data_IF_460362253520
#
_entry.id   IF_460362253520
#
_cell.length_a   1.000
_cell.length_b   1.000
_cell.length_c   1.000
_cell.angle_alpha   90.00
_cell.angle_beta   90.00
_cell.angle_gamma   90.00
#
_symmetry.space_group_name_H-M   'P 1'
#
loop_
_entity.id
_entity.type
_entity.pdbx_description
1 polymer ?
#
# COMPACT_ATOMS: atom_id res chain seq x y z
N UNK A 1 63.89 -5.47 -46.04
CA UNK A 1 62.63 -5.84 -45.99
C UNK A 1 62.38 -6.00 -44.12
N UNK A 2 62.35 -5.07 -43.33
CA UNK A 2 61.47 -4.76 -42.08
C UNK A 2 60.98 -3.83 -41.47
N UNK A 3 60.78 -2.56 -42.20
CA UNK A 3 60.17 -1.28 -41.79
C UNK A 3 58.76 -1.03 -42.02
N UNK A 4 58.12 -1.30 -42.86
CA UNK A 4 56.93 -0.87 -43.72
C UNK A 4 55.77 -1.74 -43.30
N UNK A 5 55.64 -3.15 -42.28
CA UNK A 5 54.66 -3.46 -41.93
C UNK A 5 53.79 -3.41 -40.42
N UNK A 6 54.66 -1.97 -39.38
CA UNK A 6 54.56 -1.63 -38.30
C UNK A 6 53.38 -0.44 -38.54
N UNK A 7 53.41 0.55 -39.69
CA UNK A 7 52.14 1.08 -39.83
C UNK A 7 50.67 1.26 -39.97
N UNK A 8 50.25 0.05 -40.78
CA UNK A 8 48.76 -1.00 -40.75
C UNK A 8 48.67 -1.01 -39.56
N UNK A 9 49.16 -1.40 -38.85
CA UNK A 9 48.32 -1.79 -37.20
C UNK A 9 48.25 -1.19 -36.37
N UNK A 10 48.19 0.39 -36.56
CA UNK A 10 48.08 1.34 -35.47
C UNK A 10 47.02 2.10 -36.20
N UNK A 11 46.61 2.14 -37.40
CA UNK A 11 45.39 3.22 -37.77
C UNK A 11 44.24 2.78 -37.75
N UNK A 12 44.07 1.29 -37.24
CA UNK A 12 42.77 0.57 -36.99
C UNK A 12 42.28 0.89 -35.54
N UNK A 13 42.71 1.35 -34.73
CA UNK A 13 42.48 1.58 -33.52
C UNK A 13 41.66 3.48 -33.48
N UNK A 14 41.56 3.92 -34.47
CA UNK A 14 40.82 5.60 -34.04
C UNK A 14 39.17 5.90 -35.38
N UNK A 15 38.64 4.37 -35.60
CA UNK A 15 37.44 4.54 -35.97
C UNK A 15 35.93 4.28 -34.75
N UNK A 16 36.18 5.19 -33.56
CA UNK A 16 34.70 4.73 -32.98
C UNK A 16 33.40 5.22 -33.68
N UNK A 17 32.52 3.91 -34.13
CA UNK A 17 31.31 4.89 -34.99
C UNK A 17 30.81 5.75 -33.99
N UNK A 18 30.90 6.99 -34.31
CA UNK A 18 29.73 8.25 -33.81
C UNK A 18 28.17 7.47 -33.44
N UNK A 19 28.00 7.71 -32.09
CA UNK A 19 26.87 7.56 -31.06
C UNK A 19 25.70 6.81 -32.06
N UNK A 20 25.57 5.53 -32.08
CA UNK A 20 25.06 4.15 -32.22
C UNK A 20 24.02 4.34 -31.12
N UNK A 21 22.87 5.41 -30.95
CA UNK A 21 21.93 4.89 -30.13
C UNK A 21 21.26 3.61 -30.03
N UNK A 22 22.04 2.74 -29.36
CA UNK A 22 20.97 1.74 -29.82
C UNK A 22 20.94 1.09 -27.88
N UNK A 23 19.87 0.80 -27.70
CA UNK A 23 19.51 0.59 -26.55
C UNK A 23 19.76 -1.04 -26.12
N UNK A 24 20.87 -1.43 -25.19
CA UNK A 24 21.01 -2.85 -25.43
C UNK A 24 20.29 -3.47 -24.24
N UNK A 25 19.48 -4.42 -24.33
CA UNK A 25 18.27 -4.81 -23.31
C UNK A 25 18.88 -5.69 -22.82
N UNK A 26 19.74 -5.11 -21.56
CA UNK A 26 20.33 -5.60 -20.76
C UNK A 26 20.63 -4.10 -20.07
N UNK A 27 19.48 -4.34 -18.44
CA UNK A 27 19.45 -2.83 -17.74
C UNK A 27 20.34 -2.85 -16.88
N UNK A 28 21.76 -2.54 -17.48
CA UNK A 28 22.60 -1.59 -16.26
C UNK A 28 22.59 -0.11 -16.91
N UNK A 29 21.70 0.48 -16.85
CA UNK A 29 21.83 2.34 -16.77
C UNK A 29 23.11 2.68 -15.90
N UNK A 30 23.75 3.38 -16.17
CA UNK A 30 25.25 3.83 -16.08
C UNK A 30 24.99 4.95 -14.50
N UNK A 31 25.99 5.14 -13.94
CA UNK A 31 26.55 5.88 -12.87
C UNK A 31 25.90 7.61 -12.76
N UNK A 32 24.60 7.09 -11.79
CA UNK A 32 24.51 8.69 -11.75
C UNK A 32 23.97 8.45 -9.78
N UNK A 33 24.00 8.99 -9.09
CA UNK A 33 24.41 8.97 -7.69
C UNK A 33 22.89 8.80 -6.72
N UNK A 34 21.78 9.03 -7.13
CA UNK A 34 20.47 9.03 -6.72
C UNK A 34 19.69 8.01 -7.57
N UNK A 35 19.17 6.71 -7.34
CA UNK A 35 18.51 5.99 -7.27
C UNK A 35 16.98 6.77 -6.89
N UNK A 36 16.26 6.88 -7.88
CA UNK A 36 14.74 7.06 -7.54
C UNK A 36 14.46 5.28 -7.06
N UNK A 37 13.48 5.01 -6.47
CA UNK A 37 12.72 4.10 -6.14
C UNK A 37 12.11 3.79 -7.52
N UNK A 38 12.10 2.48 -7.69
CA UNK A 38 12.27 1.47 -9.23
C UNK A 38 10.57 1.52 -8.78
N UNK A 39 9.69 2.41 -9.45
CA UNK A 39 8.42 2.19 -10.32
C UNK A 39 8.40 1.00 -11.26
N UNK A 40 7.68 0.02 -10.55
CA UNK A 40 7.58 -1.07 -11.76
C UNK A 40 7.14 -0.32 -13.10
N UNK A 41 7.77 -0.45 -14.56
CA UNK A 41 6.57 -0.16 -15.55
C UNK A 41 5.16 -0.40 -15.53
N UNK A 42 4.27 0.53 -16.00
CA UNK A 42 3.04 -0.14 -16.01
C UNK A 42 2.96 -1.10 -16.67
N UNK A 43 2.49 -2.08 -16.54
CA UNK A 43 2.15 -3.22 -16.76
C UNK A 43 0.91 -2.62 -17.78
N UNK A 44 0.58 -3.43 -19.01
CA UNK A 44 -0.65 -3.15 -20.09
C UNK A 44 -1.91 -4.16 -19.08
N UNK A 45 -2.50 -3.76 -18.44
CA UNK A 45 -3.35 -4.03 -17.77
C UNK A 45 -4.54 -4.63 -18.44
N UNK A 46 -4.86 -5.59 -18.54
CA UNK A 46 -5.58 -6.94 -19.83
C UNK A 46 -6.88 -6.86 -18.47
N UNK A 47 -7.48 -5.91 -17.62
CA UNK A 47 -8.75 -6.88 -17.05
C UNK A 47 -10.02 -7.13 -18.12
N UNK A 48 -10.59 -8.27 -18.41
CA UNK A 48 -11.57 -9.03 -19.24
C UNK A 48 -12.31 -8.85 -18.72
N UNK A 49 -12.62 -8.70 -17.23
CA UNK A 49 -14.03 -9.16 -16.42
C UNK A 49 -14.69 -7.57 -15.69
N UNK A 50 -15.62 -7.43 -15.88
CA UNK A 50 -16.64 -6.56 -15.90
C UNK A 50 -16.41 -6.09 -14.82
N UNK A 51 -16.64 -4.86 -13.88
CA UNK A 51 -16.23 -4.91 -12.73
C UNK A 51 -14.86 -5.13 -11.60
N UNK A 52 -13.90 -5.04 -12.85
CA UNK A 52 -12.06 -4.87 -12.41
C UNK A 52 -11.59 -3.74 -13.17
N UNK A 53 -10.98 -2.85 -12.33
CA UNK A 53 -10.09 -1.85 -12.90
C UNK A 53 -8.09 -2.19 -12.78
N UNK A 54 -7.57 -1.40 -13.81
CA UNK A 54 -5.94 -1.37 -13.53
C UNK A 54 -5.93 -0.47 -12.53
N UNK A 55 -5.17 -1.50 -11.16
CA UNK A 55 -3.72 -0.95 -10.32
C UNK A 55 -2.77 -1.02 -10.76
N UNK A 56 -2.08 -0.75 -9.37
CA UNK A 56 -0.64 -0.80 -9.06
C UNK A 56 0.02 -2.13 -9.01
N UNK A 57 -0.64 -3.04 -8.53
CA UNK A 57 -0.37 -4.61 -8.50
C UNK A 57 -1.45 -5.71 -9.31
N UNK A 58 -1.54 -4.96 -10.94
CA UNK A 58 -2.57 -5.60 -11.47
C UNK A 58 -4.13 -5.36 -11.84
N UNK A 59 -4.76 -6.17 -11.73
CA UNK A 59 -6.34 -6.30 -11.87
C UNK A 59 -6.84 -6.75 -10.66
N UNK A 60 -7.78 -4.81 -10.09
CA UNK A 60 -8.56 -5.67 -8.70
C UNK A 60 -9.87 -5.56 -9.08
N UNK A 61 -10.88 -5.65 -8.02
CA UNK A 61 -12.07 -4.88 -8.09
C UNK A 61 -12.25 -3.48 -7.97
N UNK A 62 -12.90 -3.37 -8.62
CA UNK A 62 -14.11 -2.00 -8.81
C UNK A 62 -14.96 -1.73 -8.13
N UNK A 63 -14.74 -0.87 -6.61
CA UNK A 63 -15.57 -0.73 -5.88
C UNK A 63 -16.82 0.66 -5.91
N UNK A 64 -17.99 0.12 -6.77
CA UNK A 64 -18.84 1.19 -6.88
C UNK A 64 -19.09 1.35 -5.38
N UNK A 65 -18.78 2.56 -4.80
CA UNK A 65 -19.14 3.02 -3.75
C UNK A 65 -20.30 3.84 -4.22
N UNK A 66 -21.35 3.44 -3.75
CA UNK A 66 -22.79 4.03 -4.40
C UNK A 66 -22.29 5.51 -3.56
N UNK A 67 -22.47 6.80 -4.39
CA UNK A 67 -21.84 7.84 -3.97
C UNK A 67 -23.30 8.10 -2.89
N UNK A 68 -23.00 8.72 -1.64
CA UNK A 68 -24.37 8.97 -0.58
C UNK A 68 -25.27 10.09 -1.79
N UNK A 69 -25.18 10.29 -2.94
CA UNK A 69 -25.73 11.43 -3.45
C UNK A 69 -26.33 10.56 -4.43
N UNK A 70 -27.10 9.27 -4.57
CA UNK A 70 -27.70 8.60 -5.19
C UNK A 70 -29.10 8.93 -4.17
N UNK A 71 -30.00 9.75 -4.66
CA UNK A 71 -31.06 9.74 -4.08
C UNK A 71 -32.13 8.68 -4.92
N UNK A 72 -32.19 7.78 -4.84
CA UNK A 72 -33.78 7.28 -5.43
C UNK A 72 -34.51 7.73 -4.94
N UNK A 73 -35.36 9.21 -5.20
CA UNK A 73 -36.88 9.05 -5.31
C UNK A 73 -37.28 10.54 -5.90
N UNK A 74 -37.38 10.47 -6.74
CA UNK A 74 -38.43 11.82 -7.31
C UNK A 74 -39.81 11.19 -6.92
N UNK A 75 -40.41 11.00 -5.62
CA UNK A 75 -41.50 11.19 -5.07
C UNK A 75 -41.38 12.05 -4.15
N UNK A 76 -42.53 13.49 -4.20
CA UNK A 76 -43.09 14.02 -3.34
C UNK A 76 -43.28 13.42 -2.03
N UNK A 77 -42.74 13.12 -0.61
CA UNK A 77 -43.15 12.64 0.69
C UNK A 77 -42.36 13.64 1.56
N UNK A 78 -43.25 14.53 1.80
CA UNK A 78 -42.25 15.41 2.78
C UNK A 78 -41.92 14.76 4.48
N UNK A 79 -40.86 14.38 4.70
CA UNK A 79 -40.45 13.80 5.89
C UNK A 79 -39.34 14.96 6.27
N UNK A 80 -40.10 15.42 7.43
CA UNK A 80 -39.26 16.40 8.43
C UNK A 80 -37.89 15.56 8.82
N UNK A 81 -36.87 15.69 8.44
CA UNK A 81 -35.68 15.54 8.79
C UNK A 81 -34.62 17.20 9.20
N UNK A 82 -34.83 17.30 10.51
CA UNK A 82 -34.40 18.40 11.21
C UNK A 82 -32.61 18.37 11.29
N UNK A 83 -31.98 17.78 10.24
CA UNK A 83 -30.63 17.61 10.44
C UNK A 83 -30.11 17.57 9.61
N UNK A 84 -30.18 17.65 8.33
CA UNK A 84 -29.88 17.87 6.95
C UNK A 84 -29.04 18.69 6.33
N UNK A 85 -29.39 19.62 6.11
CA UNK A 85 -29.03 21.37 6.01
C UNK A 85 -27.50 21.42 6.29
N UNK A 86 -27.59 21.81 7.83
CA UNK A 86 -26.21 21.96 8.55
C UNK A 86 -25.55 21.61 8.18
N UNK A 87 -25.37 19.76 8.78
CA UNK A 87 -24.47 18.78 7.99
C UNK A 87 -24.18 19.02 6.73
N UNK A 88 -25.06 19.03 5.50
CA UNK A 88 -24.28 18.83 4.31
C UNK A 88 -23.95 20.13 4.18
N UNK A 89 -24.10 21.14 4.53
CA UNK A 89 -23.22 22.41 4.32
C UNK A 89 -22.11 22.55 4.58
N UNK A 90 -21.77 21.35 6.38
CA UNK A 90 -20.19 21.26 6.70
C UNK A 90 -19.63 20.50 5.55
N UNK A 91 -20.11 19.40 5.39
CA UNK A 91 -19.60 18.70 4.71
C UNK A 91 -18.93 19.04 3.05
N UNK A 92 -19.62 19.82 2.24
CA UNK A 92 -19.69 20.54 0.94
C UNK A 92 -18.57 21.92 1.40
N UNK A 93 -18.73 22.59 2.67
CA UNK A 93 -17.60 23.20 3.20
C UNK A 93 -16.21 22.57 3.36
N UNK A 94 -16.27 21.60 3.84
CA UNK A 94 -15.02 20.56 4.57
C UNK A 94 -14.35 20.72 3.19
N UNK A 95 -15.27 19.90 1.89
CA UNK A 95 -14.68 19.52 0.64
C UNK A 95 -14.02 20.53 -0.22
N UNK A 96 -14.80 22.11 -0.24
CA UNK A 96 -14.27 23.04 -0.48
C UNK A 96 -12.64 23.43 -0.46
N UNK A 97 -12.86 23.54 1.21
CA UNK A 97 -11.80 23.58 1.91
C UNK A 97 -10.58 22.72 1.62
N UNK A 98 -10.94 20.83 1.32
CA UNK A 98 -9.54 20.31 0.85
C UNK A 98 -9.42 20.28 -0.17
N UNK A 99 -10.22 20.67 -1.52
CA UNK A 99 -9.60 21.27 -2.65
C UNK A 99 -8.50 22.51 -2.55
N UNK A 100 -8.84 23.43 -1.71
CA UNK A 100 -8.34 24.83 -1.42
C UNK A 100 -6.39 24.26 -1.01
N UNK A 101 -6.49 23.78 -0.38
CA UNK A 101 -5.37 23.45 0.42
C UNK A 101 -4.48 22.72 -0.54
N UNK A 102 -5.57 21.23 -1.24
CA UNK A 102 -4.29 20.62 -2.78
C UNK A 102 -3.99 21.50 -3.25
N UNK A 103 -5.26 22.88 -3.84
CA UNK A 103 -4.68 23.77 -4.65
C UNK A 103 -3.04 24.89 -4.16
N UNK A 104 -3.05 25.16 -3.00
CA UNK A 104 -1.78 25.70 -2.30
C UNK A 104 -0.83 24.74 -2.07
N UNK A 105 -0.87 24.00 -2.36
CA UNK A 105 0.20 22.90 -1.92
C UNK A 105 0.38 22.64 -0.36
N UNK A 106 -0.73 22.97 0.70
CA UNK A 106 -0.88 22.80 1.59
C UNK A 106 -0.64 21.40 2.28
N UNK A 107 0.64 21.56 3.54
CA UNK A 107 0.68 20.13 4.08
C UNK A 107 -1.20 19.51 4.60
N UNK A 108 -1.05 18.11 4.57
CA UNK A 108 -2.38 17.80 4.59
C UNK A 108 -1.59 17.33 6.28
N UNK A 109 -3.67 17.18 7.27
CA UNK A 109 -2.98 16.62 8.27
C UNK A 109 -3.26 15.26 8.20
N UNK A 110 -2.49 14.49 9.03
CA UNK A 110 -2.79 13.12 9.43
C UNK A 110 -4.06 12.01 8.92
N UNK A 111 -4.98 13.14 9.58
CA UNK A 111 -6.48 12.31 9.12
C UNK A 111 -6.92 12.49 7.71
N UNK A 112 -6.40 13.65 7.14
CA UNK A 112 -7.21 14.32 6.20
C UNK A 112 -6.00 13.18 4.84
N UNK A 113 -4.74 13.07 4.98
CA UNK A 113 -3.85 11.99 4.94
C UNK A 113 -4.61 10.39 4.60
N UNK A 114 -5.24 10.09 5.85
CA UNK A 114 -5.46 8.66 6.03
C UNK A 114 -7.08 8.52 5.34
N UNK A 115 -7.66 9.72 5.06
CA UNK A 115 -9.10 9.82 4.70
C UNK A 115 -8.56 9.42 3.20
N UNK A 116 -7.67 9.72 2.12
CA UNK A 116 -7.44 9.69 0.89
C UNK A 116 -6.83 8.60 0.79
N UNK A 117 -6.39 7.83 1.83
CA UNK A 117 -5.87 6.50 1.67
C UNK A 117 -6.44 5.19 1.94
N UNK A 118 -7.31 5.45 2.67
CA UNK A 118 -8.27 4.42 3.35
C UNK A 118 -9.50 5.09 3.73
N UNK A 119 -10.64 5.81 3.16
CA UNK A 119 -11.46 5.84 3.94
C UNK A 119 -12.29 4.89 5.02
N UNK A 120 -12.15 3.93 4.48
CA UNK A 120 -12.63 2.48 5.94
C UNK A 120 -12.20 2.43 6.83
N UNK A 121 -10.42 2.77 6.53
CA UNK A 121 -9.47 3.37 7.76
C UNK A 121 -10.17 4.34 8.91
N UNK A 122 -10.42 5.52 8.28
CA UNK A 122 -10.89 6.79 9.06
C UNK A 122 -12.15 6.70 9.41
N UNK A 123 -13.17 5.62 8.72
CA UNK A 123 -14.87 5.61 9.18
C UNK A 123 -14.40 4.40 10.48
N UNK A 124 -14.06 3.39 10.32
CA UNK A 124 -13.40 2.70 11.88
C UNK A 124 -13.06 3.54 13.44
N UNK A 125 -11.95 4.57 13.17
CA UNK A 125 -11.18 5.15 13.74
C UNK A 125 -12.37 6.20 14.21
N UNK A 126 -13.51 6.10 13.76
CA UNK A 126 -14.74 7.28 14.42
C UNK A 126 -16.01 6.54 14.69
N UNK A 127 -15.82 5.19 14.22
CA UNK A 127 -16.69 4.26 14.63
C UNK A 127 -16.71 4.07 16.50
N UNK A 128 -17.92 4.74 17.30
CA UNK A 128 -18.05 3.83 18.20
C UNK A 128 -18.78 2.71 18.64
N UNK A 129 -19.16 1.49 17.49
CA UNK A 129 -19.71 0.35 17.84
C UNK A 129 -18.69 -0.46 17.92
N UNK A 130 -19.52 -1.97 17.92
CA UNK A 130 -18.15 -3.23 18.01
C UNK A 130 -17.81 -3.38 16.58
N UNK A 131 -16.84 -3.52 16.33
CA UNK A 131 -16.33 -3.91 14.97
C UNK A 131 -15.76 -4.99 14.65
N UNK A 132 -16.02 -5.52 13.44
CA UNK A 132 -15.77 -7.01 13.00
C UNK A 132 -14.25 -6.86 12.30
N UNK A 133 -13.09 -7.31 12.94
CA UNK A 133 -12.17 -7.24 12.58
C UNK A 133 -11.44 -7.68 10.88
N UNK A 134 -12.20 -8.59 10.68
CA UNK A 134 -11.64 -8.94 9.52
C UNK A 134 -12.73 -8.23 8.22
N UNK A 135 -13.27 -7.71 7.97
CA UNK A 135 -14.30 -6.74 7.64
C UNK A 135 -13.81 -5.71 7.56
N UNK A 136 -13.32 -4.88 8.66
CA UNK A 136 -12.43 -3.94 8.59
C UNK A 136 -11.11 -4.40 7.56
N UNK A 137 -10.30 -4.91 7.80
CA UNK A 137 -8.77 -5.59 7.07
C UNK A 137 -9.70 -5.52 5.68
N UNK A 138 -10.59 -6.12 5.41
CA UNK A 138 -10.99 -6.73 4.04
C UNK A 138 -11.31 -5.10 3.39
N UNK A 139 -12.07 -4.46 3.53
CA UNK A 139 -12.63 -3.33 3.09
C UNK A 139 -11.13 -2.45 3.35
N UNK A 140 -10.19 -2.15 3.90
CA UNK A 140 -8.73 -1.43 3.98
C UNK A 140 -8.23 -1.81 2.39
N UNK A 141 -8.13 -3.44 2.33
CA UNK A 141 -7.57 -3.78 1.47
C UNK A 141 -7.88 -3.34 0.14
N UNK A 142 -9.49 -3.46 -0.41
CA UNK A 142 -10.32 -3.12 -1.36
C UNK A 142 -9.91 -1.67 -1.39
N UNK A 143 -10.10 -0.83 -0.05
CA UNK A 143 -10.01 0.91 -1.16
C UNK A 143 -8.10 0.91 -1.44
N UNK A 144 -7.20 0.18 -1.07
CA UNK A 144 -5.99 0.19 -1.21
C UNK A 144 -6.15 -0.93 -3.09
N UNK A 145 -6.88 -1.08 -3.80
CA UNK A 145 -6.86 -2.08 -4.62
C UNK A 145 -5.76 -3.14 -4.77
N UNK A 146 -6.04 -3.99 -3.79
CA UNK A 146 -5.55 -5.42 -3.91
C UNK A 146 -5.67 -5.85 -4.92
N UNK A 147 -5.12 -7.13 -5.74
CA UNK A 147 -5.64 -7.68 -6.46
C UNK A 147 -6.56 -9.01 -5.69
N UNK A 148 -7.14 -9.79 -5.94
CA UNK A 148 -8.09 -10.72 -5.82
C UNK A 148 -7.81 -12.24 -4.58
N UNK A 149 -6.39 -12.28 -5.46
CA UNK A 149 -5.17 -12.96 -4.71
C UNK A 149 -5.01 -12.43 -3.18
N UNK A 150 -4.37 -11.40 -3.30
CA UNK A 150 -4.15 -10.48 -2.22
C UNK A 150 -5.28 -10.64 -1.23
N UNK A 151 -6.88 -10.31 -1.76
CA UNK A 151 -8.22 -10.24 -0.95
C UNK A 151 -8.28 -11.47 0.13
N UNK A 152 -8.11 -12.69 -0.46
CA UNK A 152 -8.34 -13.70 -0.20
C UNK A 152 -7.48 -14.06 1.30
N UNK A 153 -6.38 -13.29 1.36
CA UNK A 153 -5.58 -12.97 2.72
C UNK A 153 -6.14 -11.98 3.62
N UNK A 154 -6.67 -10.84 3.17
CA UNK A 154 -7.16 -9.83 3.90
C UNK A 154 -8.19 -10.37 5.05
N UNK A 155 -7.85 -11.44 5.82
CA UNK A 155 -8.39 -12.17 6.76
C UNK A 155 -7.63 -12.61 7.62
N UNK A 156 -7.70 -11.67 9.47
CA UNK A 156 -7.17 -12.43 10.23
C UNK A 156 -6.67 -13.89 10.08
N UNK A 157 -7.11 -15.16 10.52
CA UNK A 157 -6.91 -16.41 9.56
C UNK A 157 -6.40 -16.94 8.79
N UNK A 158 -6.23 -16.26 7.58
CA UNK A 158 -5.94 -16.64 6.35
C UNK A 158 -4.18 -15.59 6.39
N UNK A 159 -4.34 -14.54 6.86
CA UNK A 159 -2.98 -13.73 6.82
C UNK A 159 -1.88 -14.56 8.01
N UNK A 160 -1.81 -15.59 7.79
CA UNK A 160 -0.46 -16.20 8.15
C UNK A 160 0.98 -16.29 7.77
N UNK A 161 2.20 -16.47 8.36
CA UNK A 161 3.63 -16.60 8.33
C UNK A 161 4.06 -17.36 6.86
N UNK A 162 3.01 -18.45 6.50
CA UNK A 162 3.12 -19.52 5.72
C UNK A 162 2.45 -18.68 4.18
N UNK A 163 1.35 -17.91 4.40
CA UNK A 163 0.98 -17.30 3.28
C UNK A 163 2.33 -16.22 3.05
N UNK A 164 2.59 -15.57 4.15
CA UNK A 164 3.78 -14.66 3.68
C UNK A 164 5.26 -14.96 3.01
N UNK A 165 5.34 -16.17 3.88
CA UNK A 165 6.66 -17.18 3.13
C UNK A 165 6.15 -17.41 1.83
N UNK A 166 4.89 -18.22 0.97
CA UNK A 166 4.24 -17.86 -0.16
C UNK A 166 5.06 -17.34 -0.86
N UNK A 167 4.18 -16.37 -0.75
CA UNK A 167 3.95 -14.22 -1.48
C UNK A 167 5.52 -14.12 -1.25
N UNK A 168 6.58 -14.51 -0.46
CA UNK A 168 8.18 -14.04 -0.41
C UNK A 168 8.91 -14.27 -1.63
N UNK A 169 8.39 -16.04 -1.41
CA UNK A 169 9.11 -16.88 -2.37
C UNK A 169 8.37 -17.61 -3.61
N UNK A 170 7.36 -15.75 -3.71
CA UNK A 170 7.17 -15.93 -5.23
C UNK A 170 5.90 -17.16 -5.78
N UNK A 171 6.01 -18.07 -4.47
CA UNK A 171 5.02 -18.86 -4.76
C UNK A 171 3.46 -18.70 -4.96
N UNK A 172 2.95 -17.37 -4.32
CA UNK A 172 1.85 -16.94 -4.42
C UNK A 172 1.38 -16.20 -5.26
N UNK A 173 0.37 -16.03 -6.15
CA UNK A 173 -0.21 -14.83 -7.30
C UNK A 173 0.01 -13.53 -6.21
N UNK A 174 -0.23 -13.30 -5.13
CA UNK A 174 0.00 -12.15 -5.07
C UNK A 174 1.40 -11.81 -4.27
N UNK A 175 1.63 -10.65 -4.74
CA UNK A 175 3.03 -9.67 -4.74
C UNK A 175 3.08 -9.46 -3.32
N UNK A 176 4.52 -9.79 -3.16
CA UNK A 176 5.22 -9.63 -2.09
C UNK A 176 5.05 -7.79 -1.64
N UNK A 177 5.14 -7.01 -3.02
CA UNK A 177 5.22 -5.64 -2.35
C UNK A 177 3.89 -4.98 -1.91
N UNK A 178 2.31 -6.02 -2.35
CA UNK A 178 1.51 -5.93 -1.94
C UNK A 178 1.04 -6.29 -0.09
N UNK A 179 2.27 -6.88 0.23
CA UNK A 179 2.55 -7.23 1.52
C UNK A 179 2.14 -5.60 2.50
N UNK A 180 3.04 -4.61 2.35
CA UNK A 180 3.23 -3.64 2.85
C UNK A 180 1.53 -3.10 3.07
N UNK A 181 0.82 -3.20 1.86
CA UNK A 181 -0.62 -2.24 2.26
C UNK A 181 -1.17 -3.53 3.30
N UNK A 182 -1.40 -4.75 3.01
CA UNK A 182 -1.80 -5.54 3.93
C UNK A 182 -1.42 -5.13 5.42
N UNK A 183 -0.13 -5.30 5.70
CA UNK A 183 0.11 -5.11 6.81
C UNK A 183 -0.36 -3.03 7.63
N UNK A 184 -0.46 -2.65 6.71
CA UNK A 184 -1.28 -1.20 6.92
C UNK A 184 -2.53 -1.72 7.51
N UNK A 185 -3.36 -2.28 6.56
CA UNK A 185 -4.42 -2.54 6.63
C UNK A 185 -4.87 -3.35 7.81
N UNK A 186 -4.32 -4.42 7.82
CA UNK A 186 -4.39 -5.16 9.21
C UNK A 186 -4.37 -4.43 10.52
N UNK A 187 -3.06 -3.47 10.56
CA UNK A 187 -2.70 -2.68 12.18
C UNK A 187 -3.83 -0.68 11.51
N UNK A 188 -4.86 -1.11 10.46
CA UNK A 188 -5.41 0.11 10.51
C UNK A 188 -4.69 1.35 11.15
N UNK A 189 -3.62 1.67 10.58
CA UNK A 189 -2.69 2.68 10.21
C UNK A 189 -2.12 2.80 11.69
N UNK A 190 -2.22 2.61 12.59
CA UNK A 190 -1.53 2.81 13.80
C UNK A 190 -0.47 2.06 14.16
N UNK A 191 0.00 2.76 15.54
CA UNK A 191 1.57 2.28 16.09
C UNK A 191 1.22 1.27 17.09
N UNK A 192 2.07 0.12 16.76
CA UNK A 192 1.44 -1.30 18.01
C UNK A 192 2.83 -1.70 18.29
N UNK A 193 4.19 -0.79 18.30
CA UNK A 193 5.59 -1.03 18.62
C UNK A 193 5.41 -1.68 19.77
N UNK A 194 4.77 -1.14 21.37
CA UNK A 194 4.55 -1.20 22.42
C UNK A 194 3.86 -2.87 22.41
N UNK A 195 2.92 -2.97 21.85
CA UNK A 195 2.40 -4.74 22.22
C UNK A 195 3.41 -5.34 21.38
N UNK A 196 3.77 -5.30 20.55
CA UNK A 196 4.62 -6.18 19.89
C UNK A 196 5.88 -6.28 20.63
N UNK A 197 6.16 -5.61 21.19
CA UNK A 197 7.49 -5.37 22.31
C UNK A 197 7.21 -6.29 23.64
N UNK A 198 5.82 -6.14 23.88
CA UNK A 198 5.73 -6.61 24.73
C UNK A 198 5.47 -8.29 24.86
N UNK A 199 4.82 -8.42 23.64
CA UNK A 199 4.47 -9.92 23.35
C UNK A 199 5.89 -10.61 22.22
N UNK A 200 6.96 -9.97 22.88
CA UNK A 200 8.66 -10.92 22.55
C UNK A 200 8.43 -10.85 20.40
N UNK A 201 8.17 -9.56 19.93
CA UNK A 201 8.60 -9.98 18.51
C UNK A 201 9.86 -9.60 18.42
N UNK A 202 10.86 -8.69 19.23
CA UNK A 202 11.99 -8.02 19.15
C UNK A 202 12.76 -9.82 19.91
N UNK A 203 12.41 -10.89 19.74
CA UNK A 203 13.10 -11.60 19.97
C UNK A 203 13.85 -12.82 19.35
N UNK A 204 13.30 -12.20 18.24
CA UNK A 204 13.32 -12.88 16.65
C UNK A 204 15.18 -12.53 16.75
N UNK A 205 15.85 -13.41 15.40
CA UNK A 205 17.21 -12.64 14.49
C UNK A 205 17.81 -11.33 14.60
N UNK A 206 16.61 -11.04 13.90
CA UNK A 206 16.01 -9.54 14.02
C UNK A 206 16.47 -8.18 14.55
N UNK A 207 15.79 -9.15 15.55
CA UNK A 207 15.69 -8.14 17.23
C UNK A 207 14.63 -7.07 17.00
N UNK A 208 15.15 -5.54 17.48
CA UNK A 208 14.17 -4.80 17.19
C UNK A 208 13.77 -4.15 15.72
N UNK A 209 14.43 -4.87 14.81
CA UNK A 209 14.01 -4.04 13.32
C UNK A 209 12.21 -4.81 13.31
N UNK A 210 11.87 -5.94 13.63
CA UNK A 210 10.96 -6.25 13.57
C UNK A 210 9.70 -5.21 14.28
N UNK A 211 9.76 -4.25 14.81
CA UNK A 211 9.22 -3.37 15.81
C UNK A 211 8.63 -2.34 14.27
N UNK A 212 9.29 -2.13 13.15
CA UNK A 212 9.14 -1.92 12.06
C UNK A 212 8.21 -2.03 10.95
N UNK A 213 7.33 -3.54 11.96
CA UNK A 213 5.99 -3.97 10.77
C UNK A 213 5.05 -3.81 12.02
N UNK A 214 5.84 -3.30 13.27
CA UNK A 214 4.28 -2.95 14.19
C UNK A 214 3.75 -1.82 13.80
N UNK A 215 4.46 -0.50 13.67
CA UNK A 215 4.45 1.31 13.47
C UNK A 215 4.01 0.79 11.49
N UNK A 216 2.39 1.28 11.76
CA UNK A 216 2.05 1.12 10.31
C UNK A 216 1.43 2.31 9.91
N UNK A 217 2.12 3.18 10.56
CA UNK A 217 1.33 5.12 9.90
C UNK A 217 1.75 5.43 8.84
N UNK A 218 1.45 6.46 8.06
CA UNK A 218 1.40 6.79 7.07
C UNK A 218 3.20 7.52 7.24
N UNK A 219 3.44 7.76 5.90
CA UNK A 219 4.76 8.78 5.54
C UNK A 219 6.15 7.81 6.60
N UNK A 220 5.79 6.39 6.10
CA UNK A 220 6.94 5.28 6.55
C UNK A 220 6.80 3.76 5.69
N UNK A 221 6.58 4.36 4.67
CA UNK A 221 6.99 3.01 3.03
C UNK A 221 8.25 2.45 3.52
N UNK A 222 7.77 0.94 4.11
CA UNK A 222 9.53 0.34 4.00
C UNK A 222 9.56 -0.67 2.94
N UNK A 223 10.46 -0.71 2.71
CA UNK A 223 11.08 -1.96 1.52
C UNK A 223 11.23 -2.81 2.30
N UNK A 224 10.95 -4.01 1.95
CA UNK A 224 10.93 -5.25 2.77
C UNK A 224 12.15 -6.42 1.77
N UNK A 225 13.45 -6.28 2.44
CA UNK A 225 14.36 -6.91 2.01
C UNK A 225 14.18 -8.15 3.18
N UNK A 226 15.18 -9.14 2.43
CA UNK A 226 15.27 -10.41 2.83
C UNK A 226 16.04 -10.53 4.25
N UNK A 227 16.48 -8.71 4.97
CA UNK A 227 16.46 -8.98 6.60
C UNK A 227 16.19 -9.17 7.41
N UNK A 228 14.25 -9.07 6.88
CA UNK A 228 13.12 -9.03 7.75
C UNK A 228 12.69 -10.54 8.20
N UNK A 229 13.39 -11.59 6.91
CA UNK A 229 12.88 -12.66 7.24
C UNK A 229 12.45 -13.40 8.70
N UNK A 230 13.61 -13.29 9.52
CA UNK A 230 13.77 -13.79 10.74
C UNK A 230 12.35 -12.96 11.64
N UNK A 231 11.72 -11.79 11.21
CA UNK A 231 10.63 -10.99 11.65
C UNK A 231 9.21 -11.98 11.73
N UNK A 232 8.96 -12.81 10.24
CA UNK A 232 7.93 -13.95 10.03
C UNK A 232 8.06 -14.83 11.30
N UNK A 233 8.41 -14.98 12.46
CA UNK A 233 8.97 -16.02 13.09
C UNK A 233 7.75 -15.80 14.03
N UNK A 234 7.71 -14.69 14.17
CA UNK A 234 6.57 -13.73 15.49
C UNK A 234 5.30 -13.50 15.07
N UNK A 235 5.21 -13.64 13.60
CA UNK A 235 4.23 -12.90 12.94
C UNK A 235 2.65 -13.10 13.55
N UNK A 236 2.16 -14.30 14.26
CA UNK A 236 1.31 -14.59 14.69
C UNK A 236 1.17 -13.50 16.18
N UNK A 237 2.28 -13.27 16.74
CA UNK A 237 2.40 -12.27 17.81
C UNK A 237 2.15 -10.98 17.31
N UNK A 238 2.25 -10.64 16.36
CA UNK A 238 2.20 -9.33 15.79
C UNK A 238 0.78 -8.93 14.94
N UNK A 239 0.08 -9.82 14.71
CA UNK A 239 -1.16 -10.24 14.24
C UNK A 239 -1.90 -9.78 15.49
N UNK A 240 -1.86 -10.87 16.71
CA UNK A 240 -2.65 -10.54 17.88
C UNK A 240 -2.72 -9.23 18.22
N UNK A 241 -1.86 -8.45 17.83
CA UNK A 241 -1.61 -7.20 18.49
C UNK A 241 -2.59 -6.36 17.68
N UNK A 242 -2.39 -6.35 15.92
CA UNK A 242 -3.55 -5.78 15.75
C UNK A 242 -5.00 -6.38 15.76
N UNK A 243 -5.41 -7.77 16.12
CA UNK A 243 -6.46 -7.80 16.27
C UNK A 243 -7.09 -7.48 17.55
N UNK A 244 -6.56 -7.38 18.47
CA UNK A 244 -6.51 -6.94 19.60
C UNK A 244 -6.51 -5.33 20.09
N UNK A 245 -6.37 -4.29 19.12
CA UNK A 245 -6.88 -3.08 18.67
C UNK A 245 -8.08 -2.97 18.04
N UNK A 246 -8.40 -3.44 16.91
CA UNK A 246 -9.81 -3.93 16.02
C UNK A 246 -10.48 -4.02 17.46
N UNK A 247 -10.37 -5.00 18.14
CA UNK A 247 -11.44 -5.66 19.02
C UNK A 247 -11.51 -4.96 20.27
N UNK A 248 -11.32 -3.68 20.38
CA UNK A 248 -10.92 -3.08 21.28
C UNK A 248 -10.40 -3.55 23.04
N UNK A 249 -10.16 -4.78 22.93
CA UNK A 249 -9.50 -5.73 24.37
C UNK A 249 -8.61 -4.24 24.74
N UNK A 250 -8.09 -3.85 24.85
CA UNK A 250 -7.23 -2.32 25.01
C UNK A 250 -7.89 -1.13 25.72
N UNK A 251 -9.09 -0.66 25.40
CA UNK A 251 -10.07 0.68 24.89
C UNK A 251 -10.49 0.42 26.80
N UNK A 252 -10.59 -0.66 27.15
CA UNK A 252 -11.22 -0.91 28.44
C UNK A 252 -11.24 -0.81 29.73
N UNK A 253 -9.64 -0.57 29.30
CA UNK A 253 -8.70 -0.20 30.72
C UNK A 253 -8.49 0.71 31.12
#
# INVERSE_FOLDING_TARGET
>A
MAAITGILLLSVLVTLPKNTFECAVSGLCGVQPYCAPYVPPPQPCQCVARGYSCGAYGCYRARVRAATSFQPMRSRARIMVESTSIEQDREVLMDRLRLNKRLRNEALTASEELEIVSPAVAEFRRSMGPIDPNRAFLECCMDRQLPDACLAKCNFRAYTKEALSAMYFKQDPCPLEAMKEMQFCAAQGADHSECCARNGVTTTLAGMKCLTFCDQRLGHPKQLDMSYVPCFDRFENMKACFWHDLTRYYRLK
#
